data_IF_298488155625
#
_entry.id   IF_298488155625
#
_cell.length_a   1.000
_cell.length_b   1.000
_cell.length_c   1.000
_cell.angle_alpha   90.00
_cell.angle_beta   90.00
_cell.angle_gamma   90.00
#
_symmetry.space_group_name_H-M   'P 1'
#
loop_
_entity.id
_entity.type
_entity.pdbx_description
1 polymer ?
#
# COMPACT_ATOMS: atom_id res chain seq x y z
N UNK A 1 -5.14 2.19 32.31
CA UNK A 1 -4.44 1.90 31.20
C UNK A 1 -5.24 0.72 30.43
N UNK A 2 -5.50 1.93 29.11
CA UNK A 2 -6.78 0.97 28.44
C UNK A 2 -5.67 -0.19 27.93
N UNK A 3 -5.81 -1.54 27.92
CA UNK A 3 -5.23 -2.41 27.27
C UNK A 3 -5.93 -2.35 25.34
N UNK A 4 -4.50 -2.00 24.61
CA UNK A 4 -4.85 -2.69 23.09
C UNK A 4 -5.74 -3.70 22.53
N UNK A 5 -5.76 -4.36 23.09
CA UNK A 5 -6.58 -6.08 23.39
C UNK A 5 -7.97 -6.30 24.20
N UNK A 6 -8.48 -6.99 23.66
CA UNK A 6 -9.79 -7.21 24.61
C UNK A 6 -9.42 -8.25 25.61
N UNK A 7 -10.50 -8.79 25.95
CA UNK A 7 -10.02 -10.15 27.17
C UNK A 7 -9.99 -11.41 26.36
N UNK A 8 -10.09 -11.43 25.53
CA UNK A 8 -9.81 -11.94 24.02
C UNK A 8 -9.04 -12.33 22.96
N UNK A 9 -8.20 -11.31 23.16
CA UNK A 9 -7.31 -10.93 22.63
C UNK A 9 -7.05 -10.19 21.42
N UNK A 10 -8.41 -9.80 20.89
CA UNK A 10 -8.79 -9.43 19.99
C UNK A 10 -8.62 -7.32 19.60
N UNK A 11 -8.04 -6.99 19.04
CA UNK A 11 -8.30 -5.72 18.66
C UNK A 11 -9.97 -4.70 18.62
N UNK A 12 -9.64 -3.39 18.80
CA UNK A 12 -11.19 -2.80 19.08
C UNK A 12 -12.15 -3.14 18.03
N UNK A 13 -10.91 -3.15 16.52
CA UNK A 13 -11.89 -3.82 15.62
C UNK A 13 -12.42 -4.89 15.20
N UNK A 14 -11.93 -5.79 16.55
CA UNK A 14 -12.07 -7.98 16.70
C UNK A 14 -11.52 -8.14 15.28
N UNK A 15 -9.86 -7.69 14.86
CA UNK A 15 -9.00 -8.23 14.55
C UNK A 15 -7.69 -8.95 15.45
N UNK A 16 -7.15 -9.72 14.54
CA UNK A 16 -6.15 -10.13 15.45
C UNK A 16 -4.99 -9.58 15.39
N UNK A 17 -4.15 -9.25 16.30
CA UNK A 17 -2.80 -9.02 16.28
C UNK A 17 -1.97 -8.90 15.52
N UNK A 18 -2.38 -9.51 14.52
CA UNK A 18 -1.20 -10.48 13.13
C UNK A 18 -2.14 -9.60 11.79
N UNK A 19 -3.45 -9.60 11.96
CA UNK A 19 -4.66 -9.59 10.78
C UNK A 19 -4.54 -7.99 10.28
N UNK A 20 -3.73 -7.70 9.05
CA UNK A 20 -4.46 -7.20 8.26
C UNK A 20 -5.28 -6.35 7.69
N UNK A 21 -5.79 -5.26 7.44
CA UNK A 21 -7.11 -4.54 7.35
C UNK A 21 -7.60 -5.28 5.66
N UNK A 22 -9.16 -5.07 5.68
CA UNK A 22 -9.57 -5.64 4.29
C UNK A 22 -8.96 -4.49 3.08
N UNK A 23 -8.47 -5.21 2.04
CA UNK A 23 -7.58 -4.75 1.25
C UNK A 23 -8.79 -4.59 -0.01
N UNK A 24 -8.64 -3.23 -0.38
CA UNK A 24 -9.39 -3.51 -2.33
C UNK A 24 -8.65 -2.50 -2.98
N UNK A 25 -8.40 -2.87 -4.24
CA UNK A 25 -8.07 -1.99 -5.36
C UNK A 25 -8.79 -1.90 -6.84
N UNK A 26 -9.17 -0.86 -7.15
CA UNK A 26 -9.37 -0.61 -8.19
C UNK A 26 -8.15 -0.36 -9.44
N UNK A 27 -8.17 -0.84 -10.84
CA UNK A 27 -7.45 -0.39 -11.55
C UNK A 27 -8.18 0.54 -13.05
N UNK A 28 -8.16 2.08 -13.25
CA UNK A 28 -9.37 2.55 -14.06
C UNK A 28 -8.29 2.51 -15.14
N UNK A 29 -9.13 1.63 -16.79
CA UNK A 29 -8.43 1.69 -17.47
C UNK A 29 -7.80 3.08 -17.94
N UNK A 30 -6.55 3.41 -19.06
CA UNK A 30 -6.17 4.44 -19.36
C UNK A 30 -7.35 5.21 -20.00
N UNK A 31 -7.20 6.99 -20.19
CA UNK A 31 -8.44 7.74 -20.78
C UNK A 31 -8.29 7.29 -22.70
N UNK A 32 -9.25 7.67 -23.18
CA UNK A 32 -9.37 7.57 -24.48
C UNK A 32 -8.70 8.22 -25.51
N UNK A 33 -7.83 9.62 -25.05
CA UNK A 33 -6.63 10.39 -25.49
C UNK A 33 -6.03 10.69 -24.35
N UNK A 34 -4.71 10.45 -24.92
CA UNK A 34 -3.38 10.62 -24.34
C UNK A 34 -2.95 11.97 -24.18
N UNK A 35 -3.51 13.01 -23.22
CA UNK A 35 -2.71 14.41 -22.63
C UNK A 35 -1.83 14.72 -22.01
N UNK A 36 -0.91 15.36 -22.05
CA UNK A 36 0.37 15.43 -20.87
C UNK A 36 -0.35 15.70 -19.89
N UNK A 37 -1.44 16.73 -19.50
CA UNK A 37 -2.46 16.18 -18.51
C UNK A 37 -3.56 15.40 -17.72
N UNK A 38 -3.27 14.34 -18.75
CA UNK A 38 -3.99 12.67 -18.40
C UNK A 38 -3.41 11.69 -17.75
N UNK A 39 -3.26 11.29 -17.07
CA UNK A 39 -2.67 10.20 -16.55
C UNK A 39 -3.02 8.71 -17.28
N UNK A 40 -1.66 8.62 -17.38
CA UNK A 40 -1.60 7.29 -18.60
C UNK A 40 -1.60 5.98 -17.76
N UNK A 41 -1.80 6.35 -16.68
CA UNK A 41 -2.35 4.71 -15.26
C UNK A 41 -2.65 5.69 -14.16
N UNK A 42 -3.71 5.02 -14.00
CA UNK A 42 -4.55 5.38 -12.31
C UNK A 42 -4.62 4.30 -11.93
N UNK A 43 -4.85 4.41 -10.64
CA UNK A 43 -5.48 3.08 -9.32
C UNK A 43 -5.40 3.54 -8.17
N UNK A 44 -6.98 3.15 -7.61
CA UNK A 44 -6.99 3.56 -6.50
C UNK A 44 -7.07 2.29 -5.64
N UNK A 45 -6.09 2.30 -4.27
CA UNK A 45 -5.70 1.41 -3.37
C UNK A 45 -6.31 1.95 -2.12
N UNK A 46 -7.12 1.10 -1.36
CA UNK A 46 -7.71 1.35 -0.17
C UNK A 46 -7.47 -0.04 1.19
N UNK A 47 -7.11 0.28 2.31
CA UNK A 47 -6.66 -0.96 3.22
C UNK A 47 -7.41 -0.22 4.71
N UNK A 48 -8.59 -0.89 5.17
CA UNK A 48 -9.72 -0.48 5.72
C UNK A 48 -10.11 0.95 5.26
N UNK A 49 -10.01 1.71 6.60
CA UNK A 49 -10.24 3.27 5.93
C UNK A 49 -9.01 4.04 5.04
N UNK A 50 -8.03 3.61 5.12
CA UNK A 50 -7.29 4.62 4.42
C UNK A 50 -7.46 3.94 2.97
N UNK A 51 -7.47 5.80 2.09
CA UNK A 51 -7.50 4.81 0.38
C UNK A 51 -6.70 5.92 -0.06
N UNK A 52 -5.64 5.40 -0.96
CA UNK A 52 -5.10 6.01 -1.70
C UNK A 52 -5.28 5.69 -3.13
N UNK A 53 -5.28 7.59 -3.99
CA UNK A 53 -5.38 7.57 -5.64
C UNK A 53 -3.82 7.32 -6.24
N UNK A 54 -3.82 7.12 -6.96
CA UNK A 54 -2.24 6.79 -7.46
C UNK A 54 -2.69 7.08 -9.19
N UNK A 55 -1.87 8.23 -9.50
CA UNK A 55 -1.76 8.45 -11.17
C UNK A 55 -0.38 8.52 -11.49
N UNK A 56 -0.37 7.91 -12.53
CA UNK A 56 1.15 7.67 -13.49
C UNK A 56 0.81 8.26 -14.23
N UNK A 57 1.70 9.53 -14.74
CA UNK A 57 1.95 10.38 -16.07
C UNK A 57 3.15 9.46 -16.59
N UNK A 58 3.04 9.37 -18.15
CA UNK A 58 3.55 8.58 -19.12
C UNK A 58 5.32 9.22 -19.25
N UNK A 59 6.09 8.39 -19.49
CA UNK A 59 7.20 9.21 -19.75
C UNK A 59 7.34 10.74 -20.27
N UNK A 60 7.57 11.74 -20.48
CA UNK A 60 7.49 13.00 -20.57
C UNK A 60 9.05 13.18 -21.45
N UNK A 61 9.34 13.82 -22.61
CA UNK A 61 10.61 13.80 -22.60
C UNK A 61 10.50 15.76 -22.39
N UNK A 62 11.51 16.16 -20.92
CA UNK A 62 11.69 17.01 -20.69
C UNK A 62 11.92 18.41 -21.69
N UNK A 63 11.23 19.21 -21.90
CA UNK A 63 11.46 19.76 -22.95
C UNK A 63 13.06 20.53 -22.72
N UNK A 64 13.45 20.96 -21.56
CA UNK A 64 14.89 21.26 -20.94
C UNK A 64 16.40 20.04 -21.44
N UNK A 65 15.90 19.20 -22.26
CA UNK A 65 16.56 17.48 -22.49
C UNK A 65 16.71 18.24 -23.68
N UNK A 66 17.28 18.59 -24.18
CA UNK A 66 17.00 19.10 -25.97
C UNK A 66 18.60 18.69 -26.34
N UNK A 67 19.61 18.70 -25.54
CA UNK A 67 21.28 18.48 -25.59
C UNK A 67 21.31 16.98 -26.06
N UNK A 68 22.40 16.54 -26.90
CA UNK A 68 22.63 15.05 -26.87
C UNK A 68 22.94 14.31 -25.57
N UNK A 69 22.34 13.57 -25.28
CA UNK A 69 22.76 12.81 -23.77
C UNK A 69 23.13 11.35 -23.64
N UNK A 70 24.32 11.48 -23.56
CA UNK A 70 24.86 10.15 -23.53
C UNK A 70 23.89 9.65 -21.77
N UNK A 71 23.59 8.36 -22.67
CA UNK A 71 22.67 7.48 -21.23
C UNK A 71 22.35 7.68 -19.70
N UNK A 72 20.91 8.20 -20.10
CA UNK A 72 20.16 8.94 -18.86
C UNK A 72 19.41 7.63 -18.21
N UNK A 73 19.58 7.13 -17.06
CA UNK A 73 18.53 6.74 -16.25
C UNK A 73 17.08 7.20 -16.67
N UNK A 74 16.22 7.21 -16.42
CA UNK A 74 15.13 7.77 -16.17
C UNK A 74 14.68 8.50 -15.06
N UNK A 75 14.02 9.55 -14.98
CA UNK A 75 14.12 9.87 -13.23
C UNK A 75 12.29 10.04 -13.19
N UNK A 76 12.15 9.68 -11.56
CA UNK A 76 10.83 9.58 -11.05
C UNK A 76 10.16 10.52 -10.12
N UNK A 77 9.21 11.52 -10.39
CA UNK A 77 9.10 12.27 -9.69
C UNK A 77 7.91 11.55 -8.53
N UNK A 78 7.55 11.91 -7.12
CA UNK A 78 6.55 12.02 -6.50
C UNK A 78 6.12 12.96 -6.04
N UNK A 79 4.68 13.07 -6.24
CA UNK A 79 3.83 14.50 -5.46
C UNK A 79 2.86 13.94 -4.42
N UNK A 80 3.23 13.84 -2.85
CA UNK A 80 2.18 13.09 -2.06
C UNK A 80 1.15 14.38 -1.55
N UNK A 81 -0.34 14.35 -2.08
CA UNK A 81 -0.96 15.10 -1.37
C UNK A 81 -1.92 14.65 -0.37
N UNK A 82 -1.58 14.75 0.59
CA UNK A 82 -2.37 14.25 2.05
C UNK A 82 -3.57 15.06 1.79
N UNK A 83 -4.83 14.39 1.72
CA UNK A 83 -5.54 15.01 2.16
C UNK A 83 -6.25 14.27 3.74
N UNK A 84 -7.13 15.09 5.22
CA UNK A 84 -6.67 14.79 6.17
C UNK A 84 -7.24 13.33 6.72
N UNK A 85 -7.63 12.37 6.03
CA UNK A 85 -7.31 11.07 6.31
C UNK A 85 -7.23 9.99 5.86
N UNK A 86 -6.12 8.83 6.48
CA UNK A 86 -5.29 8.44 5.69
C UNK A 86 -4.14 7.88 6.74
N UNK A 87 -3.90 6.72 7.45
CA UNK A 87 -3.19 5.67 7.62
C UNK A 87 -2.36 5.49 6.92
N UNK A 88 -1.10 5.05 7.63
CA UNK A 88 0.11 4.48 6.98
C UNK A 88 0.03 3.28 6.00
N UNK A 89 0.46 3.70 5.34
CA UNK A 89 0.65 2.54 4.29
C UNK A 89 2.16 1.37 4.06
N UNK A 90 1.88 -0.15 4.57
CA UNK A 90 3.31 -0.07 4.74
C UNK A 90 2.73 -1.12 6.58
N UNK A 91 3.59 -1.89 6.27
CA UNK A 91 3.29 -2.99 7.45
C UNK A 91 3.61 -1.89 9.17
N UNK A 92 2.66 -1.58 9.64
CA UNK A 92 3.12 -0.56 10.92
C UNK A 92 2.57 -1.92 12.19
N UNK A 93 3.96 -1.62 12.71
CA UNK A 93 4.06 -2.40 13.87
C UNK A 93 3.29 -1.39 15.35
N UNK A 94 2.70 -1.94 16.18
CA UNK A 94 2.53 -1.56 17.45
C UNK A 94 2.90 -2.32 18.64
N UNK A 95 3.34 -1.97 19.80
CA UNK A 95 3.41 -2.60 21.08
C UNK A 95 2.49 -1.99 21.90
N UNK A 96 1.63 -3.01 22.89
CA UNK A 96 0.75 -2.87 23.92
C UNK A 96 1.42 -3.49 24.74
N UNK A 97 1.67 -2.60 25.71
CA UNK A 97 2.16 -2.84 27.42
C UNK A 97 2.20 -4.24 27.63
N UNK A 98 1.68 -5.36 27.13
CA UNK A 98 1.77 -6.75 26.87
C UNK A 98 2.90 -7.26 25.70
N UNK A 99 3.97 -6.23 25.28
CA UNK A 99 4.69 -7.41 24.11
C UNK A 99 4.51 -7.93 23.02
N UNK A 100 2.82 -7.59 22.69
CA UNK A 100 2.34 -7.71 21.65
C UNK A 100 2.69 -6.84 20.58
N UNK A 101 3.30 -6.93 19.00
CA UNK A 101 3.20 -6.88 17.68
C UNK A 101 1.78 -6.53 16.91
N UNK A 102 1.57 -5.67 16.87
CA UNK A 102 0.25 -5.22 15.85
C UNK A 102 0.47 -4.84 14.32
N UNK A 103 0.25 -5.32 13.69
CA UNK A 103 0.12 -4.90 12.09
C UNK A 103 -1.31 -4.11 11.43
N UNK A 104 -0.47 -3.34 11.13
CA UNK A 104 -1.48 -1.87 10.13
C UNK A 104 -2.31 -1.54 10.94
N UNK A 105 -2.29 -0.58 11.79
CA UNK A 105 -2.72 -0.08 12.81
C UNK A 105 -3.43 1.21 12.25
N UNK A 106 -4.49 1.29 13.04
CA UNK A 106 -5.97 2.14 12.53
C UNK A 106 -5.35 3.09 13.26
N UNK A 107 -6.13 4.39 13.05
CA UNK A 107 -5.87 5.34 13.74
C UNK A 107 -6.07 6.06 15.18
N UNK A 108 -6.81 5.55 16.04
CA UNK A 108 -7.00 5.08 17.43
C UNK A 108 -6.18 4.23 17.69
N UNK A 109 -5.10 3.55 17.31
CA UNK A 109 -4.36 2.58 17.75
C UNK A 109 -2.86 3.43 17.64
N UNK A 110 -2.65 4.10 16.55
CA UNK A 110 -1.92 5.17 16.67
C UNK A 110 -2.26 6.37 17.20
N UNK A 111 -2.88 6.74 18.16
CA UNK A 111 -3.14 7.69 18.41
C UNK A 111 -3.53 7.17 20.20
N UNK A 112 -3.24 6.08 20.20
CA UNK A 112 -3.68 5.67 21.64
C UNK A 112 -1.78 5.90 22.36
N UNK A 113 -2.18 6.30 24.32
CA UNK A 113 -0.96 5.55 24.63
C UNK A 113 -0.48 4.48 24.50
N UNK A 114 -1.21 3.28 24.45
CA UNK A 114 -1.06 2.29 24.69
C UNK A 114 0.03 1.67 23.73
N UNK A 115 0.35 2.68 22.55
CA UNK A 115 1.57 1.76 21.43
C UNK A 115 2.44 2.74 21.53
N UNK A 116 3.92 2.13 22.03
CA UNK A 116 4.98 2.97 22.87
C UNK A 116 5.84 3.17 21.59
N UNK A 117 5.95 2.29 20.41
CA UNK A 117 6.75 2.68 19.45
C UNK A 117 5.84 2.19 18.21
N UNK A 118 6.18 2.48 16.63
CA UNK A 118 6.34 2.10 15.46
C UNK A 118 7.16 2.20 14.48
N UNK A 119 6.96 1.78 13.59
CA UNK A 119 7.48 1.38 12.57
C UNK A 119 7.21 1.15 10.82
N UNK A 120 7.65 1.73 10.01
CA UNK A 120 6.77 2.10 8.89
C UNK A 120 8.07 1.03 7.82
N UNK A 121 7.70 0.43 7.02
CA UNK A 121 8.96 -0.60 6.59
C UNK A 121 8.07 -0.91 5.00
N UNK A 122 8.96 -0.88 4.08
CA UNK A 122 8.56 -1.16 2.51
C UNK A 122 9.88 -2.38 2.24
N UNK A 123 9.56 -3.43 1.83
CA UNK A 123 10.14 -4.18 1.17
C UNK A 123 9.84 -4.32 -0.46
N UNK A 124 10.84 -5.64 -0.75
CA UNK A 124 11.06 -5.51 -2.36
C UNK A 124 11.52 -7.45 -1.86
N UNK A 125 11.51 -8.05 -3.64
CA UNK A 125 12.49 -9.32 -3.40
C UNK A 125 13.55 -8.64 -2.65
N UNK A 126 14.56 -8.02 -3.31
CA UNK A 126 16.08 -7.56 -2.92
C UNK A 126 15.97 -7.69 -1.22
N UNK A 127 15.31 -6.98 -0.20
CA UNK A 127 15.12 -6.85 1.10
C UNK A 127 14.70 -5.71 1.27
N UNK A 128 15.06 -4.80 2.12
CA UNK A 128 14.04 -3.81 3.10
C UNK A 128 14.53 -2.00 2.18
N UNK A 129 13.60 -1.54 1.69
CA UNK A 129 13.88 -0.42 0.63
C UNK A 129 13.92 0.66 1.57
N UNK A 130 13.09 0.70 2.55
CA UNK A 130 12.64 2.00 3.21
C UNK A 130 12.28 1.25 4.93
N UNK A 131 12.93 1.70 5.69
CA UNK A 131 12.45 1.85 7.45
C UNK A 131 12.54 3.22 8.33
N UNK A 132 11.02 3.30 8.44
CA UNK A 132 11.19 4.40 9.10
C UNK A 132 10.96 4.14 10.85
N UNK A 133 11.41 4.54 11.68
CA UNK A 133 11.05 4.00 13.11
C UNK A 133 10.88 6.06 13.75
N UNK A 134 9.85 6.06 14.88
CA UNK A 134 9.67 7.15 15.13
C UNK A 134 10.19 7.35 16.82
N UNK A 135 9.95 5.86 17.50
CA UNK A 135 10.71 5.84 18.77
C UNK A 135 11.76 4.62 18.93
N UNK A 136 12.68 4.76 19.77
CA UNK A 136 13.95 4.11 20.49
C UNK A 136 13.11 2.38 21.02
N UNK A 137 13.96 1.15 20.47
CA UNK A 137 13.19 -0.33 20.43
C UNK A 137 14.48 -0.53 21.14
N UNK A 138 14.20 -1.89 21.72
CA UNK A 138 15.30 -2.75 22.16
C UNK A 138 15.31 -3.66 21.09
N UNK A 139 16.48 -3.95 20.19
CA UNK A 139 17.09 -5.13 19.16
C UNK A 139 16.03 -6.38 19.28
N UNK A 140 15.80 -7.11 19.95
CA UNK A 140 14.99 -8.10 20.14
C UNK A 140 13.51 -7.47 19.67
N UNK A 141 13.27 -6.44 20.37
CA UNK A 141 11.61 -6.07 19.67
C UNK A 141 11.83 -5.42 18.40
N UNK A 142 12.97 -4.46 18.06
CA UNK A 142 13.05 -4.21 16.37
C UNK A 142 12.92 -5.31 15.83
N UNK A 143 13.62 -6.59 16.23
CA UNK A 143 13.73 -7.87 15.41
C UNK A 143 12.54 -8.47 14.96
N UNK A 144 11.56 -8.53 16.05
CA UNK A 144 9.98 -8.77 15.94
C UNK A 144 9.35 -7.93 15.20
N UNK A 145 9.14 -6.79 15.00
CA UNK A 145 8.65 -5.80 14.95
C UNK A 145 9.04 -6.03 13.40
N UNK A 146 10.05 -5.80 12.55
CA UNK A 146 10.23 -6.44 10.95
C UNK A 146 9.74 -7.76 10.51
N UNK A 147 9.98 -9.16 11.32
CA UNK A 147 9.41 -10.05 10.92
C UNK A 147 8.08 -9.72 11.28
N UNK A 148 7.01 -9.49 11.73
CA UNK A 148 5.61 -9.45 11.41
C UNK A 148 5.36 -8.06 10.24
N UNK A 149 6.42 -7.43 10.20
CA UNK A 149 6.17 -6.15 9.16
C UNK A 149 5.96 -7.14 7.88
N UNK A 150 7.41 -7.83 7.46
CA UNK A 150 7.88 -8.91 6.04
C UNK A 150 6.98 -9.01 5.94
N UNK A 151 6.24 -9.85 7.18
CA UNK A 151 4.82 -10.73 6.61
C UNK A 151 3.93 -10.23 6.20
N UNK A 152 3.45 -8.88 7.16
CA UNK A 152 2.32 -8.19 6.33
C UNK A 152 2.41 -7.47 4.69
N UNK A 153 4.05 -7.48 4.47
CA UNK A 153 4.39 -6.50 3.40
C UNK A 153 3.85 -7.63 2.00
N UNK A 154 4.23 -9.25 2.86
CA UNK A 154 4.47 -10.34 1.51
C UNK A 154 2.66 -10.57 1.78
N UNK A 155 1.76 -10.39 2.59
CA UNK A 155 0.47 -10.72 2.50
C UNK A 155 -0.40 -9.71 1.07
N UNK A 156 -0.26 -8.10 1.52
CA UNK A 156 -0.74 -7.13 0.74
C UNK A 156 0.41 -7.39 -0.63
N UNK A 157 1.65 -7.59 -0.85
CA UNK A 157 1.95 -7.56 -2.02
C UNK A 157 1.35 -8.85 -3.28
N UNK A 158 0.90 -9.94 -2.64
CA UNK A 158 0.51 -11.19 -3.11
C UNK A 158 -1.36 -10.56 -3.05
N UNK A 159 -1.89 -9.99 -2.55
CA UNK A 159 -3.45 -9.15 -2.89
C UNK A 159 -3.25 -8.41 -4.04
N UNK A 160 -2.17 -7.43 -4.06
CA UNK A 160 -1.60 -6.73 -5.25
C UNK A 160 -1.41 -6.88 -6.64
N UNK A 161 -0.62 -8.24 -6.12
CA UNK A 161 -0.10 -8.97 -7.66
C UNK A 161 -1.39 -10.19 -8.05
N UNK A 162 -2.41 -10.69 -7.32
CA UNK A 162 -3.23 -11.07 -7.48
C UNK A 162 -4.63 -9.83 -8.59
N UNK A 163 -4.89 -9.09 -8.13
CA UNK A 163 -5.73 -7.52 -8.80
C UNK A 163 -4.95 -7.47 -9.73
N UNK A 164 -4.08 -7.03 -9.93
CA UNK A 164 -2.92 -6.87 -11.68
C UNK A 164 -2.81 -7.84 -12.27
N UNK A 165 -2.98 -9.55 -12.16
CA UNK A 165 -2.85 -10.31 -12.68
C UNK A 165 -4.41 -10.87 -13.46
N UNK A 166 -5.35 -10.49 -12.63
CA UNK A 166 -6.76 -10.44 -12.80
C UNK A 166 -7.23 -9.06 -13.80
N UNK A 167 -6.66 -8.50 -13.89
CA UNK A 167 -7.08 -6.99 -14.51
C UNK A 167 -6.09 -6.92 -15.93
N UNK A 168 -5.32 -7.93 -15.74
CA UNK A 168 -4.35 -7.98 -17.26
C UNK A 168 -5.09 -9.39 -17.67
N UNK A 169 -5.52 -10.21 -17.44
CA UNK A 169 -6.06 -11.61 -17.86
C UNK A 169 -7.21 -10.70 -18.51
N UNK A 170 -8.37 -9.97 -17.77
CA UNK A 170 -9.18 -9.51 -18.28
C UNK A 170 -9.38 -8.55 -19.40
N UNK A 171 -7.87 -8.06 -19.78
CA UNK A 171 -7.68 -7.26 -20.85
C UNK A 171 -7.43 -8.08 -22.06
N UNK A 172 -6.69 -9.22 -21.96
CA UNK A 172 -6.16 -9.88 -23.59
C UNK A 172 -7.67 -10.81 -23.47
N UNK A 173 -8.65 -11.33 -22.59
CA UNK A 173 -9.58 -11.72 -22.99
C UNK A 173 -10.59 -10.79 -24.16
N UNK A 174 -10.18 -10.08 -23.41
CA UNK A 174 -10.87 -8.66 -24.48
C UNK A 174 -10.57 -8.36 -25.89
N UNK A 175 -9.00 -8.63 -26.32
CA UNK A 175 -8.58 -8.37 -27.26
C UNK A 175 -8.62 -9.54 -28.13
N UNK A 176 -8.81 -11.06 -27.65
CA UNK A 176 -9.37 -11.70 -28.61
C UNK A 176 -11.02 -12.17 -28.46
N UNK A 177 -11.86 -11.32 -28.02
CA UNK A 177 -13.33 -11.25 -28.38
C UNK A 177 -14.08 -10.12 -29.21
N UNK A 178 -13.24 -8.81 -28.93
CA UNK A 178 -13.55 -7.78 -29.39
C UNK A 178 -13.04 -6.76 -29.97
N UNK A 179 -13.68 -6.61 -31.43
CA UNK A 179 -12.96 -5.20 -32.20
C UNK A 179 -13.94 -4.16 -31.54
N UNK A 180 -14.41 -3.70 -30.34
CA UNK A 180 -15.13 -2.49 -30.04
C UNK A 180 -15.61 -2.50 -28.21
N UNK A 181 -14.96 -2.01 -27.54
CA UNK A 181 -15.91 -2.09 -26.40
C UNK A 181 -14.86 -2.15 -25.08
N UNK A 182 -14.75 -1.13 -24.14
CA UNK A 182 -14.03 -1.32 -22.69
C UNK A 182 -15.75 -1.17 -21.56
N UNK A 183 -15.42 -2.20 -21.08
CA UNK A 183 -16.31 -2.09 -19.78
C UNK A 183 -15.69 -2.11 -18.78
N UNK A 184 -16.31 -1.45 -17.51
CA UNK A 184 -15.51 -0.65 -16.39
C UNK A 184 -15.67 -2.50 -15.09
N UNK A 185 -13.94 -3.20 -15.11
CA UNK A 185 -14.35 -4.18 -14.09
C UNK A 185 -13.90 -3.47 -12.85
N UNK A 186 -15.52 -3.49 -11.87
CA UNK A 186 -14.82 -3.46 -10.27
C UNK A 186 -14.61 -4.88 -10.08
N UNK A 187 -13.60 -5.03 -9.91
CA UNK A 187 -12.90 -6.58 -8.81
C UNK A 187 -13.19 -5.70 -7.55
N UNK A 188 -13.94 -7.02 -6.66
CA UNK A 188 -14.23 -6.90 -5.00
C UNK A 188 -13.56 -8.21 -4.77
N UNK A 189 -12.24 -8.04 -4.35
CA UNK A 189 -11.63 -9.25 -3.44
C UNK A 189 -12.42 -9.01 -1.94
N UNK A 190 -13.04 -9.88 -1.36
CA UNK A 190 -13.19 -9.95 0.12
C UNK A 190 -12.14 -10.86 0.25
N UNK A 191 -11.07 -10.43 0.90
CA UNK A 191 -10.34 -11.33 1.35
C UNK A 191 -11.23 -12.36 2.72
N UNK A 192 -10.84 -13.52 2.94
CA UNK A 192 -11.27 -13.86 4.14
C UNK A 192 -10.43 -13.91 5.63
#
# INVERSE_FOLDING_TARGET
>A
MSSLLNLVSLRSDYREPSQSRVISSTILPPPSSISTNSPTGSLTYSQGLTKVQCEIYGPTLDPADRHPVTQKSGTSTSNNKRSRSGGTVGGKGGMSGKKVTLIDLNLEEELSSGVDSYMVVVFDDDGCLMCKMENRVEVGRFRGMVGVAEGGCREVRGEVEGIMRDWARGLFERREGDGRGLQLLKGRVVGK
#
